data_IF_432318522349
#
_entry.id   IF_432318522349
#
_cell.length_a   1.000
_cell.length_b   1.000
_cell.length_c   1.000
_cell.angle_alpha   90.00
_cell.angle_beta   90.00
_cell.angle_gamma   90.00
#
_symmetry.space_group_name_H-M   'P 1'
#
loop_
_entity.id
_entity.type
_entity.pdbx_description
1 polymer ?
#
# COMPACT_ATOMS: atom_id res chain seq x y z
N UNK A 1 -42.06 6.68 -86.48
CA UNK A 1 -42.29 4.78 -85.88
C UNK A 1 -41.59 4.19 -84.75
N UNK A 2 -41.67 3.48 -83.81
CA UNK A 2 -40.70 3.17 -82.98
C UNK A 2 -39.91 3.56 -81.96
N UNK A 3 -41.04 3.51 -80.46
CA UNK A 3 -40.60 4.19 -79.35
C UNK A 3 -39.73 2.94 -79.09
N UNK A 4 -38.21 3.25 -78.43
CA UNK A 4 -37.49 2.24 -77.41
C UNK A 4 -37.76 2.95 -75.69
N UNK A 5 -37.99 2.27 -75.01
CA UNK A 5 -38.16 2.92 -73.67
C UNK A 5 -36.32 2.29 -73.02
N UNK A 6 -36.01 3.26 -72.33
CA UNK A 6 -34.76 2.23 -71.63
C UNK A 6 -35.19 2.42 -70.03
N UNK A 7 -35.51 1.38 -69.46
CA UNK A 7 -35.41 0.96 -68.31
C UNK A 7 -34.01 0.83 -67.31
N UNK A 8 -33.79 2.13 -66.72
CA UNK A 8 -32.19 2.04 -65.93
C UNK A 8 -33.23 2.07 -64.25
N UNK A 9 -32.16 0.18 -63.88
CA UNK A 9 -32.75 0.19 -62.33
C UNK A 9 -31.92 0.82 -61.87
N UNK A 10 -32.56 0.80 -60.47
CA UNK A 10 -32.18 1.24 -59.14
C UNK A 10 -30.99 0.39 -58.44
N UNK A 11 -29.74 1.13 -58.08
CA UNK A 11 -28.85 0.66 -57.21
C UNK A 11 -28.70 1.83 -55.68
N UNK A 12 -29.80 1.51 -55.15
CA UNK A 12 -29.93 2.43 -53.88
C UNK A 12 -28.52 1.21 -52.94
N UNK A 13 -27.39 2.30 -52.35
CA UNK A 13 -25.57 2.16 -52.11
C UNK A 13 -26.67 2.25 -50.23
N UNK A 14 -27.37 1.46 -49.99
CA UNK A 14 -27.09 1.30 -48.49
C UNK A 14 -25.73 1.63 -47.54
N UNK A 15 -25.36 2.92 -46.99
CA UNK A 15 -24.13 2.94 -46.48
C UNK A 15 -24.52 2.36 -44.70
N UNK A 16 -24.26 0.98 -44.58
CA UNK A 16 -24.17 0.72 -43.50
C UNK A 16 -22.92 1.51 -42.55
N UNK A 17 -23.66 2.55 -41.43
CA UNK A 17 -23.01 3.13 -40.90
C UNK A 17 -22.27 1.83 -39.90
N UNK A 18 -21.36 1.32 -39.86
CA UNK A 18 -20.56 0.72 -38.88
C UNK A 18 -20.60 1.94 -37.42
N UNK A 19 -21.17 1.41 -36.73
CA UNK A 19 -21.04 2.45 -35.66
C UNK A 19 -19.73 1.50 -35.10
N UNK A 20 -18.64 1.93 -34.88
CA UNK A 20 -17.44 1.86 -34.30
C UNK A 20 -17.85 1.77 -32.61
N UNK A 21 -18.47 0.30 -32.27
CA UNK A 21 -17.98 0.30 -30.91
C UNK A 21 -17.00 0.83 -29.65
N UNK A 22 -16.82 1.70 -29.22
CA UNK A 22 -16.05 2.01 -28.24
C UNK A 22 -15.76 1.02 -27.26
N UNK A 23 -14.86 0.07 -27.84
CA UNK A 23 -14.03 -1.13 -27.09
C UNK A 23 -13.49 -0.19 -26.04
N UNK A 24 -14.08 -0.28 -24.44
CA UNK A 24 -13.46 0.49 -23.72
C UNK A 24 -12.35 -0.32 -23.60
N UNK A 25 -10.85 -0.44 -23.67
CA UNK A 25 -9.69 -0.75 -23.77
C UNK A 25 -9.15 -0.64 -22.40
N UNK A 26 -9.80 -2.11 -21.46
CA UNK A 26 -9.11 -1.50 -20.15
C UNK A 26 -7.43 -1.31 -19.90
N UNK A 27 -6.71 -0.34 -20.23
CA UNK A 27 -5.41 -0.81 -20.94
C UNK A 27 -4.39 -0.33 -19.83
N UNK A 28 -5.26 -0.02 -18.36
CA UNK A 28 -4.37 0.63 -17.14
C UNK A 28 -4.61 -0.36 -16.30
N UNK A 29 -4.48 -0.62 -15.23
CA UNK A 29 -4.00 -1.50 -13.89
C UNK A 29 -5.63 -1.02 -13.15
N UNK A 30 -5.28 0.58 -13.21
CA UNK A 30 -7.02 1.26 -12.44
C UNK A 30 -8.14 1.40 -13.08
N UNK A 31 -7.82 1.19 -14.40
CA UNK A 31 -9.36 0.73 -15.24
C UNK A 31 -9.81 -0.46 -15.40
N UNK A 32 -9.22 -1.65 -15.13
CA UNK A 32 -9.05 -3.21 -15.11
C UNK A 32 -9.77 -3.32 -13.57
N UNK A 33 -9.21 -3.04 -13.04
CA UNK A 33 -9.63 -2.89 -11.22
C UNK A 33 -10.88 -1.75 -10.86
N UNK A 34 -11.31 -1.09 -11.41
CA UNK A 34 -12.38 -0.04 -11.22
C UNK A 34 -13.81 -0.75 -10.96
N UNK A 35 -14.41 -0.12 -9.95
CA UNK A 35 -15.57 -1.11 -9.02
C UNK A 35 -15.55 -2.02 -8.52
N UNK A 36 -13.81 -2.71 -8.27
CA UNK A 36 -13.15 -3.49 -7.71
C UNK A 36 -12.66 -3.56 -6.15
N UNK A 37 -11.33 -3.09 -6.40
CA UNK A 37 -10.93 -2.14 -5.42
C UNK A 37 -9.81 -0.94 -6.25
N UNK A 38 -9.45 -0.23 -5.19
CA UNK A 38 -8.02 1.02 -5.78
C UNK A 38 -7.11 -0.52 -5.86
N UNK A 39 -6.68 0.37 -6.96
CA UNK A 39 -5.05 0.15 -7.22
C UNK A 39 -4.22 0.99 -6.91
N UNK A 40 -3.05 0.85 -5.88
CA UNK A 40 -2.32 2.36 -5.49
C UNK A 40 -1.07 1.80 -5.61
N UNK A 41 0.40 2.81 -5.35
CA UNK A 41 1.24 2.90 -5.55
C UNK A 41 2.10 3.63 -4.53
N UNK A 42 3.27 3.55 -3.54
CA UNK A 42 3.95 3.95 -2.62
C UNK A 42 4.67 5.08 -3.72
N UNK A 43 4.73 6.42 -3.06
CA UNK A 43 5.74 7.55 -4.06
C UNK A 43 7.01 8.03 -2.99
N UNK A 44 7.95 8.22 -3.31
CA UNK A 44 9.03 8.43 -3.06
C UNK A 44 9.25 9.95 -3.28
N UNK A 45 10.71 10.22 -2.81
CA UNK A 45 10.56 12.02 -2.99
C UNK A 45 10.81 12.49 -4.64
N UNK A 46 11.00 11.72 -5.26
CA UNK A 46 11.21 12.09 -6.64
C UNK A 46 10.73 12.26 -7.49
N UNK A 47 9.31 11.38 -6.81
CA UNK A 47 8.07 11.41 -7.67
C UNK A 47 7.68 12.82 -7.02
N UNK A 48 7.46 12.95 -5.96
CA UNK A 48 6.43 13.79 -5.20
C UNK A 48 6.85 15.00 -5.70
N UNK A 49 8.20 15.27 -5.45
CA UNK A 49 9.02 16.65 -6.09
C UNK A 49 8.83 16.75 -7.57
N UNK A 50 8.56 15.97 -8.51
CA UNK A 50 8.54 16.10 -9.71
C UNK A 50 9.83 15.61 -10.78
N UNK A 51 10.87 15.26 -10.02
CA UNK A 51 12.09 14.97 -10.87
C UNK A 51 12.46 13.88 -11.12
N UNK A 52 11.36 12.43 -10.71
CA UNK A 52 11.33 11.24 -11.72
C UNK A 52 9.86 11.36 -12.90
N UNK A 53 10.05 12.31 -13.37
CA UNK A 53 8.76 12.27 -14.40
C UNK A 53 8.24 11.09 -15.00
N UNK A 54 9.49 10.22 -15.85
CA UNK A 54 8.87 8.57 -16.27
C UNK A 54 7.87 8.22 -14.63
N UNK A 55 8.30 7.87 -13.64
CA UNK A 55 7.82 7.20 -12.69
C UNK A 55 6.51 7.99 -13.10
N UNK A 56 6.14 9.36 -12.75
CA UNK A 56 4.93 10.41 -12.70
C UNK A 56 3.72 9.93 -13.66
N UNK A 57 3.93 9.69 -14.91
CA UNK A 57 3.54 9.38 -15.88
C UNK A 57 2.87 7.59 -16.15
N UNK A 58 4.28 6.99 -15.67
CA UNK A 58 3.27 5.42 -14.76
C UNK A 58 2.19 5.42 -13.76
N UNK A 59 2.41 6.77 -12.86
CA UNK A 59 1.57 6.91 -11.72
C UNK A 59 0.72 7.17 -12.35
N UNK A 60 0.47 8.09 -13.04
CA UNK A 60 -0.82 9.05 -13.56
C UNK A 60 -1.51 8.04 -14.61
N UNK A 61 -0.97 7.29 -14.99
CA UNK A 61 -1.90 6.21 -15.90
C UNK A 61 -2.10 5.13 -15.16
N UNK A 62 -1.73 4.08 -14.60
CA UNK A 62 -1.71 3.03 -14.15
C UNK A 62 -2.47 3.17 -12.32
N UNK A 63 -2.46 4.07 -11.71
CA UNK A 63 -2.91 3.74 -10.27
C UNK A 63 -4.03 5.18 -10.32
N UNK A 64 -4.70 4.48 -9.35
CA UNK A 64 -5.73 5.32 -8.46
C UNK A 64 -5.96 5.85 -7.37
N UNK A 65 -4.97 5.30 -6.35
CA UNK A 65 -4.82 5.48 -5.30
C UNK A 65 -2.86 5.49 -4.81
N UNK A 66 -2.81 6.90 -4.28
CA UNK A 66 -1.07 6.97 -3.70
C UNK A 66 -0.92 6.80 -2.04
N UNK A 67 0.01 6.29 -1.73
CA UNK A 67 0.60 6.95 -0.24
C UNK A 67 2.40 7.32 -0.40
N UNK A 68 2.30 8.08 0.61
CA UNK A 68 3.80 8.49 0.69
C UNK A 68 4.78 7.48 1.46
N UNK A 69 5.88 7.14 0.90
CA UNK A 69 6.59 6.05 1.39
C UNK A 69 7.52 6.68 2.68
N UNK A 70 7.86 8.08 2.70
CA UNK A 70 8.45 8.40 3.92
C UNK A 70 7.96 9.91 4.81
N UNK A 71 7.92 10.33 3.02
CA UNK A 71 7.27 12.21 4.20
C UNK A 71 6.39 12.17 5.12
N UNK A 72 5.32 11.42 4.85
CA UNK A 72 4.17 11.93 5.84
C UNK A 72 4.97 10.75 7.68
N UNK A 73 5.58 9.66 7.20
CA UNK A 73 5.90 9.30 8.84
C UNK A 73 6.76 10.64 10.11
N UNK A 74 6.36 10.21 11.29
CA UNK A 74 6.43 11.09 12.23
C UNK A 74 7.64 11.82 12.37
N UNK A 75 9.22 11.22 12.20
CA UNK A 75 10.27 11.85 12.02
C UNK A 75 10.58 12.68 10.99
N UNK A 76 9.90 12.73 9.55
CA UNK A 76 9.92 13.80 9.10
C UNK A 76 8.83 15.15 9.27
N UNK A 77 7.09 14.43 9.81
CA UNK A 77 6.17 15.24 9.96
C UNK A 77 6.65 15.85 11.19
N UNK A 78 7.39 16.14 12.34
CA UNK A 78 7.61 16.59 13.62
C UNK A 78 8.90 16.12 14.19
N UNK A 79 10.06 16.40 13.79
CA UNK A 79 11.28 15.89 14.07
C UNK A 79 11.62 16.47 15.60
N UNK A 80 11.38 17.76 15.40
CA UNK A 80 11.47 18.45 17.17
C UNK A 80 9.58 18.64 17.58
N UNK A 81 9.67 18.28 19.15
CA UNK A 81 8.12 18.43 19.52
C UNK A 81 7.94 20.15 19.30
N UNK A 82 6.53 20.17 19.15
CA UNK A 82 5.48 21.55 17.90
C UNK A 82 6.23 21.82 17.24
N UNK A 83 7.17 21.19 16.62
CA UNK A 83 7.95 22.06 14.97
C UNK A 83 7.47 21.17 14.20
N UNK A 84 6.35 21.54 13.30
CA UNK A 84 5.85 20.61 11.79
C UNK A 84 6.52 20.78 10.57
N UNK A 85 6.71 19.81 9.60
CA UNK A 85 7.29 20.30 8.40
C UNK A 85 6.33 19.50 7.48
N UNK A 86 5.91 20.26 7.05
CA UNK A 86 4.86 19.96 5.81
C UNK A 86 5.04 19.72 4.51
N UNK A 87 6.20 20.58 4.52
CA UNK A 87 5.93 20.94 2.51
C UNK A 87 6.04 19.79 1.44
N UNK A 88 6.74 18.85 1.75
CA UNK A 88 7.11 17.42 1.25
C UNK A 88 5.66 16.58 1.75
N UNK A 89 5.11 16.33 2.55
CA UNK A 89 3.54 15.72 2.24
C UNK A 89 2.62 16.35 1.59
N UNK A 90 2.41 18.21 1.44
CA UNK A 90 1.98 19.03 1.17
C UNK A 90 1.87 18.93 -0.34
N UNK A 91 2.93 18.53 -1.34
CA UNK A 91 3.36 18.55 -2.59
C UNK A 91 2.31 17.31 -2.99
N UNK A 92 2.55 15.91 -1.97
CA UNK A 92 1.90 14.76 -2.08
C UNK A 92 0.56 14.66 -2.29
N UNK A 93 0.34 15.39 -1.24
CA UNK A 93 -1.07 15.14 -0.88
C UNK A 93 -1.80 16.34 -2.33
N UNK A 94 -1.35 17.57 -2.67
CA UNK A 94 -1.10 17.75 -3.84
C UNK A 94 -0.95 17.21 -5.22
N UNK A 95 -0.51 16.56 -5.50
CA UNK A 95 -0.26 15.55 -6.27
C UNK A 95 -1.20 14.49 -6.88
N UNK A 96 -1.90 14.45 -5.22
CA UNK A 96 -3.31 13.68 -5.10
C UNK A 96 -4.25 13.88 -5.80
N UNK A 97 -4.65 15.44 -5.46
CA UNK A 97 -5.87 15.79 -5.54
C UNK A 97 -5.64 16.28 -6.80
N UNK A 98 -4.70 16.90 -7.40
CA UNK A 98 -4.91 17.17 -8.90
C UNK A 98 -5.12 16.00 -9.97
N UNK A 99 -4.66 14.93 -9.71
CA UNK A 99 -4.87 13.72 -10.42
C UNK A 99 -6.00 12.77 -10.00
N UNK A 100 -7.35 13.15 -8.78
CA UNK A 100 -8.31 12.36 -8.47
C UNK A 100 -7.90 11.28 -7.61
N UNK A 101 -6.91 11.28 -7.27
CA UNK A 101 -6.37 9.76 -6.71
C UNK A 101 -6.97 9.72 -5.03
N UNK A 102 -7.35 8.38 -4.45
CA UNK A 102 -7.75 7.97 -2.81
C UNK A 102 -5.99 7.95 -1.98
N UNK A 103 -6.10 8.95 -1.71
CA UNK A 103 -4.75 9.17 -0.30
C UNK A 103 -4.81 8.70 0.92
N UNK A 104 -3.83 8.25 0.71
CA UNK A 104 -3.67 7.46 1.94
C UNK A 104 -2.47 8.03 2.50
N UNK A 105 -2.55 8.41 3.94
CA UNK A 105 -1.60 8.74 4.85
C UNK A 105 -1.11 7.94 5.90
N UNK A 106 0.29 7.65 5.88
CA UNK A 106 1.76 6.72 6.33
C UNK A 106 2.48 7.15 7.24
N UNK A 107 2.63 7.28 8.44
CA UNK A 107 1.83 6.51 9.11
C UNK A 107 1.95 7.75 10.57
N UNK A 108 0.52 7.54 11.28
CA UNK A 108 0.34 8.15 11.98
C UNK A 108 1.66 7.72 14.11
N UNK A 109 1.07 6.71 13.83
CA UNK A 109 1.81 6.29 15.04
C UNK A 109 2.79 4.62 14.55
N UNK A 110 4.42 4.69 14.62
CA UNK A 110 4.98 3.56 14.35
C UNK A 110 6.20 3.68 15.92
N UNK A 111 6.19 2.83 15.76
CA UNK A 111 8.00 2.64 16.95
C UNK A 111 8.92 2.87 16.02
N UNK A 112 9.32 2.91 14.49
CA UNK A 112 10.63 3.17 13.62
C UNK A 112 10.58 4.62 13.50
N UNK A 113 11.54 5.27 12.88
CA UNK A 113 11.46 6.78 11.96
C UNK A 113 10.02 7.45 12.83
N UNK A 114 10.37 7.84 13.78
CA UNK A 114 10.04 8.37 15.07
C UNK A 114 10.97 9.14 15.93
N UNK A 115 10.61 10.56 16.25
CA UNK A 115 11.74 11.49 17.00
C UNK A 115 11.91 10.88 18.51
N UNK A 116 13.20 10.45 18.54
CA UNK A 116 13.32 10.72 20.08
C UNK A 116 12.66 11.47 21.41
N UNK A 117 12.47 12.79 21.00
CA UNK A 117 11.59 13.77 22.07
C UNK A 117 10.41 13.01 22.14
N UNK A 118 9.90 12.23 21.08
CA UNK A 118 8.07 11.26 21.83
C UNK A 118 8.28 11.04 23.43
N UNK A 119 9.65 10.11 23.89
CA UNK A 119 9.49 9.90 24.99
C UNK A 119 10.31 9.86 25.90
N UNK A 120 10.83 11.53 25.59
CA UNK A 120 12.34 11.66 26.35
C UNK A 120 11.69 12.69 26.93
N UNK A 121 11.97 12.85 28.58
CA UNK A 121 11.93 14.44 29.24
C UNK A 121 13.07 15.27 29.19
N UNK A 122 13.24 16.36 29.23
CA UNK A 122 14.84 17.13 29.26
C UNK A 122 16.14 16.82 29.81
N UNK A 123 16.02 15.46 30.42
CA UNK A 123 16.70 14.89 30.93
C UNK A 123 17.66 13.22 30.34
N UNK A 124 16.53 13.41 29.56
CA UNK A 124 16.72 11.86 28.44
C UNK A 124 15.94 10.75 29.20
N UNK A 125 15.23 11.05 29.83
CA UNK A 125 14.51 9.91 30.92
C UNK A 125 13.07 9.38 30.23
N UNK A 126 12.22 8.55 30.29
CA UNK A 126 11.27 8.17 29.89
C UNK A 126 9.88 9.47 30.50
N UNK A 127 9.06 9.46 29.79
CA UNK A 127 8.40 10.07 29.93
C UNK A 127 6.70 9.67 30.54
N UNK A 128 5.89 10.37 31.76
CA UNK A 128 4.75 9.80 32.15
C UNK A 128 3.89 9.57 30.91
N UNK A 129 3.23 8.84 31.42
CA UNK A 129 2.08 8.32 30.41
C UNK A 129 1.51 9.59 30.33
N UNK A 130 0.56 10.39 31.04
CA UNK A 130 0.00 11.45 30.80
C UNK A 130 0.59 12.23 29.63
N UNK A 131 2.18 12.68 29.74
CA UNK A 131 2.93 13.63 29.17
C UNK A 131 2.57 12.38 27.80
N UNK A 132 3.09 11.34 27.54
CA UNK A 132 3.04 10.65 26.24
C UNK A 132 1.50 10.30 25.37
N UNK A 133 0.60 10.68 25.92
CA UNK A 133 -1.12 10.84 25.83
C UNK A 133 -1.35 12.02 25.13
N UNK A 134 -0.62 13.38 26.11
CA UNK A 134 -0.46 14.58 25.10
C UNK A 134 0.08 14.30 24.19
N UNK A 135 1.29 14.01 23.73
CA UNK A 135 2.42 14.03 22.63
C UNK A 135 1.26 13.51 21.23
N UNK A 136 0.93 12.33 21.54
CA UNK A 136 0.05 11.31 21.06
C UNK A 136 -0.68 12.35 20.02
N UNK A 137 -1.85 12.95 21.19
CA UNK A 137 -2.59 13.62 20.55
C UNK A 137 -2.22 14.63 19.95
N UNK A 138 -1.39 15.67 20.27
CA UNK A 138 -1.01 16.60 19.49
C UNK A 138 -0.46 16.55 18.05
N UNK A 139 0.62 15.51 18.20
CA UNK A 139 1.03 14.71 16.35
C UNK A 139 -0.66 14.36 15.79
N UNK A 140 -1.11 13.38 16.61
CA UNK A 140 -2.16 13.41 15.62
C UNK A 140 -3.25 14.34 15.30
N UNK A 141 -3.45 15.14 15.81
CA UNK A 141 -4.77 15.85 15.63
C UNK A 141 -3.90 17.05 14.65
N UNK A 142 -2.95 17.55 14.58
CA UNK A 142 -2.73 18.52 14.19
C UNK A 142 -2.08 17.79 12.57
N UNK A 143 -1.57 16.72 12.47
CA UNK A 143 -1.39 15.93 11.29
C UNK A 143 -2.98 15.36 10.37
N UNK A 144 -3.49 14.47 11.11
CA UNK A 144 -4.91 14.30 10.59
C UNK A 144 -6.01 15.74 10.24
N UNK A 145 -5.76 16.77 11.55
CA UNK A 145 -6.88 17.93 11.10
C UNK A 145 -5.97 18.66 9.30
N UNK A 146 -5.04 18.76 9.50
CA UNK A 146 -4.13 19.58 8.48
C UNK A 146 -4.86 19.25 7.05
N UNK A 147 -5.00 17.74 7.26
CA UNK A 147 -5.49 16.95 5.83
C UNK A 147 -7.03 16.51 5.93
N UNK A 148 -7.45 16.83 7.02
CA UNK A 148 -9.20 16.55 6.59
C UNK A 148 -9.88 16.91 5.81
N UNK A 149 -10.54 15.87 5.12
CA UNK A 149 -11.30 15.86 4.09
C UNK A 149 -10.37 15.36 2.85
N UNK A 150 -9.09 15.25 2.67
CA UNK A 150 -7.95 16.27 1.65
C UNK A 150 -7.51 14.05 1.57
N UNK A 151 -7.46 13.99 2.81
CA UNK A 151 -6.47 12.46 3.03
C UNK A 151 -7.61 11.20 3.43
N UNK A 152 -8.05 10.41 2.34
CA UNK A 152 -8.70 9.56 2.63
C UNK A 152 -8.83 8.47 3.72
N UNK A 153 -7.68 7.88 4.10
CA UNK A 153 -7.48 7.49 4.74
C UNK A 153 -6.35 6.82 5.69
N UNK A 154 -5.79 6.47 6.78
CA UNK A 154 -5.01 6.84 7.81
C UNK A 154 -4.62 5.79 7.89
N UNK A 155 -2.79 4.82 8.27
CA UNK A 155 -2.31 3.57 8.72
C UNK A 155 -2.16 4.62 10.04
N UNK A 156 -3.00 4.25 11.36
CA UNK A 156 -2.99 5.23 12.84
C UNK A 156 -2.04 4.59 13.36
N UNK A 157 -1.95 2.89 13.22
CA UNK A 157 -1.29 2.06 13.83
C UNK A 157 -0.23 1.57 12.94
N UNK A 158 1.15 1.13 12.74
CA UNK A 158 1.57 0.34 12.15
C UNK A 158 2.71 -0.57 13.28
N UNK A 159 2.73 -1.86 12.87
CA UNK A 159 3.09 -2.67 13.32
C UNK A 159 3.49 -3.04 14.67
N UNK A 160 2.62 -3.14 15.37
CA UNK A 160 2.37 -3.16 17.15
C UNK A 160 2.50 -4.36 17.73
N UNK A 161 2.17 -5.67 16.78
CA UNK A 161 2.18 -6.82 17.52
C UNK A 161 3.09 -8.13 16.16
N UNK A 162 4.32 -8.81 17.26
CA UNK A 162 4.55 -9.62 16.97
C UNK A 162 3.97 -10.50 16.47
N UNK A 163 4.85 -11.42 15.51
CA UNK A 163 4.42 -13.18 14.75
C UNK A 163 3.95 -14.08 15.67
N UNK A 164 4.48 -14.07 16.68
CA UNK A 164 3.63 -14.86 17.85
C UNK A 164 2.48 -14.26 18.73
N UNK A 165 2.10 -13.07 18.00
CA UNK A 165 0.74 -12.77 18.76
C UNK A 165 0.85 -11.77 19.93
N UNK A 166 2.14 -11.61 20.48
CA UNK A 166 2.66 -10.56 21.39
C UNK A 166 2.51 -9.25 21.19
N UNK A 167 2.01 -8.25 22.13
CA UNK A 167 3.03 -6.89 21.25
C UNK A 167 4.34 -6.35 21.45
N UNK A 168 4.16 -5.75 20.52
CA UNK A 168 6.38 -5.12 20.54
C UNK A 168 6.24 -4.30 21.46
N UNK A 169 7.23 -4.82 22.07
CA UNK A 169 8.05 -3.71 23.59
C UNK A 169 8.64 -2.47 22.86
N UNK A 170 7.96 -1.76 21.97
CA UNK A 170 8.03 -0.17 21.61
C UNK A 170 7.68 0.79 23.18
N UNK A 171 8.56 1.76 22.87
CA UNK A 171 8.43 2.96 24.03
C UNK A 171 6.66 2.92 24.20
N UNK A 172 5.80 3.01 23.00
CA UNK A 172 4.50 3.44 23.25
C UNK A 172 3.97 2.28 24.13
N UNK A 173 4.29 0.71 23.96
CA UNK A 173 3.75 0.02 24.41
C UNK A 173 4.25 -0.19 26.46
N UNK A 174 5.58 0.49 26.71
CA UNK A 174 5.87 0.07 27.39
C UNK A 174 5.67 1.32 28.62
N UNK A 175 5.70 2.10 27.91
CA UNK A 175 4.48 3.57 28.96
C UNK A 175 3.44 3.11 28.66
N UNK A 176 2.38 2.98 27.93
CA UNK A 176 1.00 2.92 27.62
C UNK A 176 0.55 2.10 27.97
N UNK A 177 0.78 0.73 27.86
CA UNK A 177 0.41 -0.49 27.72
C UNK A 177 -0.40 -1.19 26.35
N UNK A 178 -1.37 -1.60 26.49
CA UNK A 178 -1.78 -1.76 25.53
C UNK A 178 -3.03 -1.13 25.02
N UNK A 179 -3.15 0.37 25.84
CA UNK A 179 -4.00 1.79 25.61
C UNK A 179 -3.61 2.95 24.63
N UNK A 180 -2.28 2.46 24.25
CA UNK A 180 -1.78 3.66 22.87
C UNK A 180 -2.24 3.20 21.69
N UNK A 181 -2.74 2.22 21.42
CA UNK A 181 -3.54 1.87 19.91
C UNK A 181 -5.14 2.45 19.80
N UNK A 182 -6.03 1.85 21.17
CA UNK A 182 -7.16 2.48 21.24
C UNK A 182 -7.00 4.38 21.42
N UNK A 183 -6.31 4.68 22.11
CA UNK A 183 -5.79 6.35 22.28
C UNK A 183 -5.79 6.79 20.76
N UNK A 184 -4.35 6.29 19.69
CA UNK A 184 -4.37 6.70 18.20
C UNK A 184 -5.73 7.02 17.60
N UNK A 185 -6.34 5.80 17.64
CA UNK A 185 -7.99 5.36 16.91
C UNK A 185 -8.56 6.33 16.79
N UNK A 186 -8.99 6.34 18.37
CA UNK A 186 -9.49 7.73 19.12
C UNK A 186 -9.27 9.29 18.52
N UNK A 187 -8.13 9.45 18.63
CA UNK A 187 -7.32 10.67 18.28
C UNK A 187 -7.73 10.87 16.60
N UNK A 188 -7.47 10.28 16.16
CA UNK A 188 -7.59 10.42 14.48
C UNK A 188 -8.89 10.64 14.32
N UNK A 189 -9.90 9.50 14.71
CA UNK A 189 -11.27 9.88 14.42
C UNK A 189 -12.17 11.26 15.32
N UNK A 190 -11.35 11.53 16.17
CA UNK A 190 -12.05 12.81 16.83
C UNK A 190 -10.91 14.00 15.59
N UNK A 191 -10.29 13.77 15.41
CA UNK A 191 -9.73 15.04 13.81
C UNK A 191 -10.13 14.90 13.04
N UNK A 192 -10.55 13.80 11.75
CA UNK A 192 -11.42 13.83 10.96
C UNK A 192 -12.11 12.36 11.03
N UNK A 193 -13.19 12.74 11.34
CA UNK A 193 -14.50 11.22 11.43
C UNK A 193 -14.75 10.86 10.17
N UNK A 194 -13.85 11.52 9.14
CA UNK A 194 -14.60 10.70 7.77
C UNK A 194 -13.58 10.06 7.11
N UNK A 195 -11.96 10.26 7.45
CA UNK A 195 -11.09 9.57 7.07
C UNK A 195 -11.41 8.13 7.26
N UNK A 196 -11.26 7.09 6.77
CA UNK A 196 -11.19 5.52 7.04
C UNK A 196 -9.93 5.38 7.72
N UNK A 197 -9.83 4.89 9.14
CA UNK A 197 -9.01 4.26 9.82
C UNK A 197 -8.36 2.91 10.12
N UNK A 198 -6.81 2.82 9.76
CA UNK A 198 -6.61 1.08 9.64
C UNK A 198 -5.56 0.90 10.72
N UNK A 199 -5.27 -0.27 10.96
CA UNK A 199 -3.75 -0.77 11.96
C UNK A 199 -3.22 -1.64 10.35
N UNK A 200 -2.21 -1.11 9.97
CA UNK A 200 -1.42 -1.59 9.32
C UNK A 200 0.20 -2.97 10.10
N UNK A 201 0.66 -3.75 9.44
CA UNK A 201 1.39 -4.65 9.96
C UNK A 201 1.85 -5.52 8.55
N UNK A 202 3.30 -6.13 8.48
CA UNK A 202 4.02 -7.23 8.14
C UNK A 202 3.75 -8.57 8.78
N UNK A 203 3.71 -9.74 8.09
CA UNK A 203 3.59 -11.19 8.28
C UNK A 203 2.14 -11.28 9.44
N UNK A 204 1.06 -10.40 8.44
CA UNK A 204 -0.59 -10.30 8.98
C UNK A 204 -1.16 -11.33 8.71
N UNK A 205 -0.35 -12.85 8.36
CA UNK A 205 -0.97 -13.81 7.60
C UNK A 205 -0.49 -15.16 9.51
N UNK A 206 0.15 -14.52 9.86
CA UNK A 206 0.62 -15.18 11.15
C UNK A 206 -0.81 -15.75 11.99
N UNK A 207 -0.67 -17.33 12.40
CA UNK A 207 -2.08 -17.50 13.62
C UNK A 207 -2.40 -16.48 14.24
N UNK A 208 -1.13 -16.46 15.11
CA UNK A 208 -1.32 -15.57 16.55
C UNK A 208 -1.34 -14.26 16.77
N UNK A 209 -0.48 -13.62 15.43
CA UNK A 209 -0.81 -12.43 15.02
C UNK A 209 -2.35 -12.26 14.41
N UNK A 210 -2.98 -12.86 13.50
CA UNK A 210 -4.35 -12.67 13.07
C UNK A 210 -5.17 -12.55 14.35
N UNK A 211 -4.77 -13.11 15.37
CA UNK A 211 -6.03 -13.71 16.46
C UNK A 211 -5.97 -12.19 17.56
N UNK A 212 -4.52 -11.74 17.59
CA UNK A 212 -4.22 -10.97 18.62
C UNK A 212 -4.81 -9.09 17.78
N UNK A 213 -4.87 -9.06 16.37
CA UNK A 213 -5.48 -8.35 15.71
C UNK A 213 -6.89 -8.05 16.13
N UNK A 214 -7.30 -9.31 15.40
CA UNK A 214 -9.02 -9.69 15.89
C UNK A 214 -9.43 -8.94 16.54
N UNK A 215 -8.71 -9.27 18.15
CA UNK A 215 -8.71 -8.70 19.49
C UNK A 215 -8.99 -7.17 19.35
N UNK A 216 -8.40 -6.39 18.84
CA UNK A 216 -8.06 -5.49 18.89
C UNK A 216 -9.39 -4.51 18.22
N UNK A 217 -8.69 -5.03 16.69
CA UNK A 217 -10.48 -4.78 16.22
C UNK A 217 -11.89 -4.46 16.88
N UNK A 218 -12.26 -6.04 17.27
CA UNK A 218 -13.12 -6.12 18.38
C UNK A 218 -13.09 -5.11 19.72
N UNK A 219 -12.35 -5.07 20.33
CA UNK A 219 -11.97 -4.06 21.14
C UNK A 219 -12.68 -2.58 20.91
N UNK A 220 -11.80 -2.34 20.00
CA UNK A 220 -11.76 -0.70 19.05
C UNK A 220 -13.65 -0.82 19.14
N UNK A 221 -13.93 -1.61 18.17
CA UNK A 221 -15.21 -1.30 18.11
C UNK A 221 -16.35 -1.55 19.43
N UNK A 222 -16.13 -2.12 20.13
CA UNK A 222 -16.86 -2.50 21.54
C UNK A 222 -16.83 -1.14 22.20
N UNK A 223 -15.55 -0.02 22.16
CA UNK A 223 -15.51 0.74 23.04
C UNK A 223 -16.12 1.51 21.93
N UNK A 224 -16.75 1.95 20.87
CA UNK A 224 -17.33 3.09 19.90
C UNK A 224 -16.07 3.80 18.79
N UNK A 225 -14.87 3.23 19.12
CA UNK A 225 -13.68 3.96 18.51
C UNK A 225 -13.69 2.88 17.05
N UNK A 226 -13.71 4.22 16.14
CA UNK A 226 -14.16 3.50 14.85
C UNK A 226 -12.53 2.51 14.25
N UNK A 227 -12.83 1.91 13.47
CA UNK A 227 -11.78 1.11 13.12
C UNK A 227 -12.68 0.27 11.32
N UNK A 228 -12.15 0.80 10.40
CA UNK A 228 -12.35 0.58 9.25
C UNK A 228 -11.70 -0.47 8.41
N UNK A 229 -10.31 -0.86 8.77
CA UNK A 229 -9.82 -1.41 7.86
C UNK A 229 -8.45 -2.45 8.89
N UNK A 230 -7.93 -3.39 8.50
CA UNK A 230 -6.50 -4.28 8.32
C UNK A 230 -5.83 -3.73 7.44
N UNK A 231 -4.54 -3.68 7.51
CA UNK A 231 -3.34 -3.37 6.27
C UNK A 231 -2.99 -4.50 6.13
N UNK A 232 -2.62 -5.63 5.53
CA UNK A 232 -1.85 -6.08 4.90
C UNK A 232 -0.71 -5.97 4.36
N UNK A 233 0.61 -5.44 4.85
CA UNK A 233 1.39 -4.90 3.92
C UNK A 233 1.50 -6.27 3.17
N UNK A 234 1.61 -7.19 2.76
CA UNK A 234 2.48 -8.33 1.43
C UNK A 234 4.15 -7.59 1.31
N UNK A 235 4.57 -7.89 2.23
CA UNK A 235 6.06 -8.24 1.89
C UNK A 235 6.52 -9.76 1.70
N UNK A 236 6.39 -10.12 0.21
CA UNK A 236 6.44 -11.39 0.28
C UNK A 236 7.36 -11.95 -1.05
N UNK A 237 7.75 -13.45 -0.96
CA UNK A 237 8.65 -13.77 -1.48
C UNK A 237 7.95 -14.69 -2.52
N UNK A 238 8.79 -15.42 -3.00
CA UNK A 238 8.17 -16.67 -4.08
C UNK A 238 7.27 -17.70 -3.60
N UNK A 239 8.21 -17.87 -2.10
CA UNK A 239 7.34 -19.41 -1.64
C UNK A 239 6.53 -18.69 -0.36
N UNK A 240 6.32 -17.86 0.14
CA UNK A 240 5.79 -17.72 1.10
C UNK A 240 5.34 -16.28 1.22
N UNK A 241 4.13 -16.43 2.07
CA UNK A 241 3.56 -17.24 2.66
C UNK A 241 2.61 -18.10 1.69
N UNK A 242 1.85 -19.48 1.79
CA UNK A 242 1.28 -20.28 1.40
C UNK A 242 -0.11 -19.35 0.78
N UNK A 243 -0.94 -19.50 0.20
CA UNK A 243 -1.90 -18.54 -0.22
C UNK A 243 -3.24 -18.73 0.55
N UNK A 244 -3.15 -20.17 1.25
CA UNK A 244 -3.94 -20.69 1.97
C UNK A 244 -3.66 -19.66 3.36
N UNK A 245 -2.92 -19.79 3.86
CA UNK A 245 -2.55 -18.97 4.88
C UNK A 245 -3.24 -17.35 4.42
N UNK A 246 -2.93 -16.82 3.87
CA UNK A 246 -3.06 -15.23 3.00
C UNK A 246 -4.33 -14.80 3.39
N UNK A 247 -5.27 -16.31 2.19
CA UNK A 247 -6.84 -15.92 2.20
C UNK A 247 -7.32 -16.25 3.84
N UNK A 248 -6.97 -17.26 4.53
CA UNK A 248 -7.51 -17.08 5.99
C UNK A 248 -7.54 -15.81 6.62
N UNK A 249 -6.34 -15.50 6.47
CA UNK A 249 -6.33 -13.91 7.43
C UNK A 249 -6.89 -12.71 6.63
N UNK A 250 -7.70 -12.85 5.36
CA UNK A 250 -8.20 -12.26 4.65
C UNK A 250 -9.81 -12.56 5.14
N UNK A 251 -10.12 -13.66 5.22
CA UNK A 251 -11.35 -14.10 5.53
C UNK A 251 -12.00 -13.94 7.47
N UNK A 252 -10.49 -14.30 7.97
CA UNK A 252 -10.56 -14.07 9.68
C UNK A 252 -11.00 -12.51 10.15
N UNK A 253 -10.16 -11.42 9.34
CA UNK A 253 -10.43 -9.95 9.38
C UNK A 253 -11.43 -9.07 9.12
N UNK A 254 -12.05 -10.06 7.69
CA UNK A 254 -13.32 -9.46 7.30
C UNK A 254 -14.77 -10.02 8.41
N UNK A 255 -14.43 -11.29 8.89
CA UNK A 255 -14.66 -11.31 9.83
C UNK A 255 -15.23 -10.62 11.08
N UNK A 256 -14.13 -9.89 11.25
CA UNK A 256 -14.06 -9.21 12.40
C UNK A 256 -14.52 -7.67 11.83
N UNK A 257 -15.32 -7.48 10.81
CA UNK A 257 -16.18 -6.78 10.46
C UNK A 257 -15.34 -5.43 10.06
N UNK A 258 -13.85 -5.75 9.41
CA UNK A 258 -13.09 -4.74 8.79
C UNK A 258 -13.31 -5.02 7.04
N UNK A 259 -12.88 -3.91 6.68
CA UNK A 259 -11.90 -3.82 5.18
C UNK A 259 -10.61 -4.43 5.15
N UNK A 260 -10.31 -5.28 4.38
CA UNK A 260 -8.55 -5.24 3.68
C UNK A 260 -8.12 -4.44 2.98
N UNK A 261 -7.48 -3.85 3.56
CA UNK A 261 -6.20 -3.02 2.39
C UNK A 261 -5.20 -3.92 2.22
N UNK A 262 -4.41 -4.14 0.93
CA UNK A 262 -3.07 -4.36 0.72
C UNK A 262 -2.37 -3.55 -0.01
N UNK A 263 -1.32 -3.22 1.22
CA UNK A 263 -0.95 -2.17 1.74
C UNK A 263 0.65 -1.72 1.04
N UNK A 264 1.31 -1.92 1.17
CA UNK A 264 2.72 -2.74 0.54
C UNK A 264 3.58 -3.41 -0.37
N UNK A 265 2.44 -4.16 -1.17
CA UNK A 265 2.63 -5.22 -1.72
C UNK A 265 4.00 -4.98 -3.03
N UNK A 266 5.02 -6.23 -2.89
CA UNK A 266 5.54 -6.35 -4.04
C UNK A 266 6.40 -7.65 -3.64
N UNK A 267 6.98 -8.53 -4.49
CA UNK A 267 7.33 -9.81 -4.20
C UNK A 267 8.82 -9.79 -4.38
N UNK A 268 9.51 -10.18 -3.71
CA UNK A 268 11.12 -10.61 -3.75
C UNK A 268 11.10 -11.86 -4.46
N UNK A 269 12.25 -11.31 -5.73
CA UNK A 269 12.54 -12.59 -6.63
C UNK A 269 13.77 -13.26 -5.96
N UNK A 270 14.49 -13.11 -4.84
CA UNK A 270 15.52 -13.07 -4.87
C UNK A 270 15.54 -13.94 -3.29
N UNK A 271 16.56 -15.41 -3.40
CA UNK A 271 17.10 -15.97 -2.40
C UNK A 271 16.52 -15.54 -1.18
N UNK A 272 16.29 -16.17 -0.08
CA UNK A 272 16.41 -15.93 1.22
C UNK A 272 16.59 -16.65 2.30
N UNK A 273 17.20 -17.13 3.08
CA UNK A 273 17.68 -18.20 3.83
C UNK A 273 16.35 -18.08 4.88
N UNK A 274 16.31 -16.30 5.27
CA UNK A 274 15.14 -16.15 6.62
C UNK A 274 13.38 -15.87 5.74
N UNK A 275 13.32 -16.24 4.62
CA UNK A 275 12.12 -15.84 4.39
C UNK A 275 12.36 -14.32 3.83
N UNK A 276 11.37 -13.64 3.62
CA UNK A 276 10.78 -12.26 3.64
C UNK A 276 10.46 -11.79 4.92
N UNK A 277 11.49 -10.41 5.27
CA UNK A 277 10.40 -9.54 6.30
C UNK A 277 10.43 -7.84 6.16
N UNK A 278 9.84 -7.72 7.06
CA UNK A 278 9.52 -6.07 6.96
C UNK A 278 10.26 -5.78 8.21
N UNK A 279 10.72 -6.34 9.05
CA UNK A 279 11.20 -5.70 10.30
C UNK A 279 12.72 -4.78 9.67
N UNK A 280 12.21 -3.58 10.06
CA UNK A 280 13.07 -2.63 9.54
C UNK A 280 14.50 -1.89 10.24
N UNK A 281 14.98 -2.93 11.23
CA UNK A 281 16.27 -3.19 11.72
C UNK A 281 16.43 -4.54 11.57
N UNK A 282 16.83 -5.59 10.90
CA UNK A 282 17.30 -6.35 10.09
C UNK A 282 18.22 -6.30 9.44
N UNK A 283 19.00 -6.65 9.71
CA UNK A 283 20.87 -6.46 9.01
C UNK A 283 21.18 -7.76 8.68
N UNK A 284 21.67 -8.38 7.30
CA UNK A 284 22.17 -9.30 7.19
C UNK A 284 23.09 -8.95 6.21
N UNK A 285 24.62 -9.74 6.42
CA UNK A 285 26.09 -9.43 5.79
C UNK A 285 25.29 -10.01 4.02
N UNK A 286 26.52 -9.00 3.23
CA UNK A 286 26.20 -9.51 1.94
C UNK A 286 26.79 -10.75 1.34
N UNK A 287 26.26 -11.75 0.92
CA UNK A 287 26.62 -12.85 0.30
C UNK A 287 26.46 -12.86 -1.26
N UNK A 288 27.30 -13.43 -2.01
CA UNK A 288 26.89 -13.68 -3.08
C UNK A 288 25.97 -14.21 -3.64
N UNK A 289 25.85 -15.47 -2.89
CA UNK A 289 24.48 -16.28 -3.21
C UNK A 289 22.94 -15.64 -2.93
N UNK A 290 23.30 -14.49 -2.01
CA UNK A 290 21.83 -13.71 -1.88
C UNK A 290 21.33 -12.25 -3.21
N UNK A 291 22.11 -12.48 -3.73
CA UNK A 291 22.19 -11.68 -5.21
C UNK A 291 22.95 -12.05 -6.24
N UNK A 292 22.05 -13.39 -6.78
CA UNK A 292 22.06 -14.36 -8.11
C UNK A 292 22.08 -13.72 -9.50
N UNK A 293 20.89 -12.74 -9.48
CA UNK A 293 20.56 -12.11 -10.57
C UNK A 293 20.49 -11.01 -10.92
N UNK A 294 22.20 -10.32 -10.64
CA UNK A 294 22.79 -9.07 -10.81
C UNK A 294 22.29 -8.36 -12.93
N UNK A 295 22.29 -9.18 -13.60
CA UNK A 295 21.98 -8.96 -14.99
C UNK A 295 20.72 -9.44 -15.55
N UNK A 296 19.82 -9.63 -14.87
CA UNK A 296 18.47 -9.86 -14.64
C UNK A 296 18.00 -11.43 -14.20
N UNK A 297 16.50 -11.53 -14.05
CA UNK A 297 16.40 -12.60 -13.81
C UNK A 297 16.19 -13.42 -15.16
N UNK A 298 16.41 -15.02 -14.69
CA UNK A 298 16.22 -15.88 -15.40
C UNK A 298 15.30 -16.39 -16.23
N UNK A 299 14.83 -16.93 -17.19
CA UNK A 299 13.44 -17.34 -17.71
C UNK A 299 12.27 -18.08 -16.99
N UNK A 300 13.00 -18.82 -15.63
CA UNK A 300 12.48 -20.00 -15.22
C UNK A 300 11.70 -19.08 -13.88
N UNK A 301 12.95 -18.05 -13.44
CA UNK A 301 12.27 -17.42 -12.44
C UNK A 301 11.46 -16.58 -12.66
N UNK A 302 12.02 -15.94 -13.63
CA UNK A 302 10.98 -14.80 -14.33
C UNK A 302 9.14 -15.53 -14.19
N UNK A 303 9.04 -16.55 -14.75
CA UNK A 303 7.67 -17.44 -14.75
C UNK A 303 7.10 -17.74 -13.54
N UNK A 304 7.98 -18.20 -12.42
CA UNK A 304 7.44 -18.43 -11.21
C UNK A 304 6.91 -17.19 -10.36
N UNK A 305 7.88 -15.88 -10.92
CA UNK A 305 7.11 -14.70 -10.00
C UNK A 305 6.38 -13.83 -10.68
N UNK A 306 6.04 -14.00 -11.95
CA UNK A 306 5.13 -14.03 -12.79
C UNK A 306 3.78 -14.53 -12.35
N UNK A 307 3.46 -15.87 -11.91
CA UNK A 307 2.55 -17.21 -11.71
C UNK A 307 2.12 -15.96 -10.21
N UNK A 308 3.50 -16.08 -9.49
CA UNK A 308 3.34 -16.03 -8.27
C UNK A 308 2.45 -14.45 -7.98
N UNK A 309 2.62 -13.54 -8.49
CA UNK A 309 2.18 -12.34 -8.83
C UNK A 309 0.30 -12.54 -9.07
N UNK A 310 0.15 -13.44 -10.38
CA UNK A 310 -1.25 -13.74 -10.72
C UNK A 310 -2.41 -14.51 -10.17
N UNK A 311 -1.22 -15.68 -8.76
CA UNK A 311 -1.93 -16.37 -7.82
C UNK A 311 -2.52 -14.99 -7.24
N UNK A 312 -1.74 -14.34 -6.65
CA UNK A 312 -2.26 -12.92 -5.29
C UNK A 312 -3.41 -12.41 -5.86
N UNK A 313 -3.38 -11.73 -7.16
CA UNK A 313 -4.17 -10.57 -7.78
C UNK A 313 -5.40 -11.43 -8.22
N UNK A 314 -6.00 -13.04 -8.54
CA UNK A 314 -6.77 -14.22 -8.18
C UNK A 314 -7.34 -14.32 -7.41
N UNK A 315 -6.57 -14.73 -5.82
CA UNK A 315 -6.94 -14.52 -4.56
C UNK A 315 -7.94 -12.99 -4.68
N UNK A 316 -7.30 -11.62 -4.42
CA UNK A 316 -7.63 -10.19 -4.80
C UNK A 316 -9.32 -10.18 -5.41
N UNK A 317 -9.01 -11.34 -6.41
CA UNK A 317 -10.36 -11.08 -7.38
C UNK A 317 -11.09 -11.90 -6.90
N UNK A 318 -11.25 -12.92 -6.10
CA UNK A 318 -12.37 -13.57 -5.35
C UNK A 318 -12.67 -13.03 -3.93
N UNK A 319 -12.25 -12.38 -3.04
CA UNK A 319 -12.27 -11.47 -2.25
C UNK A 319 -12.26 -10.03 -2.63
N UNK A 320 -12.65 -9.43 -3.66
CA UNK A 320 -13.00 -7.97 -4.19
C UNK A 320 -14.09 -7.73 -3.27
N UNK A 321 -14.96 -8.13 -2.71
CA UNK A 321 -16.05 -7.69 -1.76
C UNK A 321 -15.69 -6.98 -0.59
N UNK A 322 -14.00 -7.62 -0.16
CA UNK A 322 -13.56 -7.78 1.52
C UNK A 322 -12.41 -6.48 0.76
N UNK A 323 -11.78 -6.54 -0.07
CA UNK A 323 -10.91 -6.08 0.13
C UNK A 323 -10.94 -4.42 -0.81
N UNK A 324 -9.98 -3.19 -0.24
CA UNK A 324 -10.95 -1.76 -0.19
C UNK A 324 -9.49 -1.52 -1.50
N UNK A 325 -8.40 -1.93 -1.26
CA UNK A 325 -7.44 -1.83 -1.97
C UNK A 325 -6.38 -2.81 -2.45
N UNK A 326 -5.24 -2.33 -3.05
CA UNK A 326 -3.90 -3.13 -3.32
C UNK A 326 -3.46 -2.10 -4.17
N UNK A 327 -2.25 -1.95 -2.78
CA UNK A 327 -1.22 -1.02 -3.17
C UNK A 327 0.13 -1.67 -3.41
N UNK A 328 1.05 -1.20 -4.63
CA UNK A 328 1.99 -1.95 -4.94
C UNK A 328 3.34 -1.19 -3.93
N UNK A 329 4.46 -1.78 -3.43
CA UNK A 329 5.28 -0.51 -2.43
C UNK A 329 6.27 -0.23 -3.47
N UNK A 330 6.04 0.36 -4.18
CA UNK A 330 6.56 1.47 -5.39
C UNK A 330 6.13 1.72 -7.00
N UNK A 331 6.82 2.07 -7.40
CA UNK A 331 6.76 2.17 -8.83
C UNK A 331 7.67 1.30 -10.15
N UNK A 332 8.80 1.55 -9.48
CA UNK A 332 9.80 0.78 -10.69
C UNK A 332 10.64 0.06 -9.78
N UNK A 333 11.20 -1.41 -10.20
CA UNK A 333 12.53 -2.30 -9.44
C UNK A 333 13.90 -1.07 -8.80
N UNK A 334 13.65 -0.29 -9.59
CA UNK A 334 15.05 0.70 -9.41
C UNK A 334 15.03 1.39 -8.10
N UNK A 335 13.87 1.46 -7.59
CA UNK A 335 13.55 2.50 -6.10
C UNK A 335 12.97 1.78 -5.27
N UNK A 336 12.78 0.37 -5.54
CA UNK A 336 12.17 -0.66 -4.01
C UNK A 336 13.63 -0.82 -3.04
N UNK A 337 13.13 -0.46 -2.16
CA UNK A 337 13.82 -0.62 -0.66
C UNK A 337 14.56 -2.41 -0.32
N UNK A 338 13.74 -3.65 -1.39
CA UNK A 338 14.36 -4.37 -1.11
C UNK A 338 15.71 -4.73 -2.53
N UNK A 339 16.70 -3.52 -2.94
CA UNK A 339 17.88 -3.85 -3.43
C UNK A 339 18.56 -3.56 -2.36
N UNK A 340 18.38 -2.67 -1.10
CA UNK A 340 19.42 -2.60 -0.15
C UNK A 340 18.76 -3.32 1.48
N UNK A 341 17.41 -3.67 1.52
CA UNK A 341 17.23 -4.32 2.58
C UNK A 341 16.51 -5.81 2.32
N UNK A 342 17.02 -7.14 3.34
CA UNK A 342 17.84 -6.44 4.28
C UNK A 342 19.46 -6.22 4.26
N UNK A 343 19.57 -7.21 2.93
CA UNK A 343 21.46 -7.13 2.17
C UNK A 343 21.14 -6.02 1.44
N UNK A 344 22.29 -4.88 1.91
CA UNK A 344 22.56 -3.87 1.63
C UNK A 344 23.49 -4.28 -0.66
N UNK A 345 22.77 -3.36 -0.93
CA UNK A 345 23.80 -3.71 -2.78
C UNK A 345 23.56 -4.81 -3.65
N UNK A 346 22.14 -5.40 -3.52
CA UNK A 346 21.47 -6.46 -4.34
C UNK A 346 20.80 -5.71 -5.21
N UNK A 347 20.54 -6.74 -6.24
CA UNK A 347 19.77 -6.38 -6.90
C UNK A 347 18.48 -7.38 -7.30
N UNK A 348 17.08 -6.34 -6.71
CA UNK A 348 16.01 -7.44 -6.73
C UNK A 348 15.09 -6.70 -7.88
N UNK A 349 13.80 -7.79 -7.78
CA UNK A 349 13.12 -7.30 -9.58
C UNK A 349 11.20 -7.29 -8.73
N UNK A 350 11.21 -6.61 -7.17
CA UNK A 350 10.27 -6.85 -6.51
C UNK A 350 8.80 -6.54 -7.37
N UNK A 351 8.39 -5.38 -8.22
CA UNK A 351 7.96 -4.98 -8.79
C UNK A 351 7.49 -5.04 -9.80
N UNK A 352 5.98 -4.45 -10.81
CA UNK A 352 5.25 -4.62 -11.94
C UNK A 352 6.12 -4.07 -13.62
N UNK A 353 6.83 -3.18 -12.85
CA UNK A 353 7.65 -2.33 -13.91
C UNK A 353 8.81 -2.58 -13.19
N UNK A 354 9.79 -2.19 -14.44
CA UNK A 354 11.11 -2.50 -14.97
C UNK A 354 12.02 -1.18 -14.34
N UNK A 355 13.69 -1.31 -14.32
CA UNK A 355 14.21 -0.10 -14.33
C UNK A 355 14.43 0.96 -15.32
N UNK A 356 13.78 0.47 -16.64
CA UNK A 356 13.62 1.03 -17.71
C UNK A 356 11.94 2.00 -17.82
N UNK A 357 11.44 1.43 -16.75
CA UNK A 357 10.00 2.57 -16.78
C UNK A 357 9.46 1.71 -18.00
N UNK A 358 9.48 0.59 -17.98
CA UNK A 358 8.31 -0.36 -18.59
C UNK A 358 7.70 -1.45 -18.05
N UNK A 359 6.59 -1.59 -18.49
CA UNK A 359 6.02 -2.99 -17.89
C UNK A 359 6.40 -3.77 -18.09
N UNK A 360 6.61 -5.10 -17.23
CA UNK A 360 6.77 -6.55 -17.10
C UNK A 360 5.52 -6.97 -17.30
N UNK A 361 5.58 -8.24 -18.34
CA UNK A 361 4.62 -8.83 -19.36
C UNK A 361 3.55 -9.24 -17.91
N UNK A 362 3.85 -9.59 -16.49
CA UNK A 362 2.63 -9.80 -15.49
C UNK A 362 1.82 -8.70 -15.54
N UNK A 363 1.53 -7.35 -16.15
CA UNK A 363 0.86 -5.98 -15.68
C UNK A 363 -0.18 -6.23 -16.44
N UNK A 364 0.03 -7.18 -17.82
CA UNK A 364 -0.83 -7.40 -19.11
C UNK A 364 -1.79 -8.02 -18.68
N UNK A 365 -1.03 -9.20 -17.51
CA UNK A 365 -1.74 -10.81 -17.72
C UNK A 365 -2.69 -10.52 -16.57
N UNK A 366 -2.15 -9.55 -15.23
CA UNK A 366 -2.87 -9.11 -14.44
C UNK A 366 -4.04 -8.16 -14.80
N UNK A 367 -4.77 -7.57 -15.63
CA UNK A 367 -5.53 -6.33 -15.96
C UNK A 367 -6.25 -7.91 -17.45
N UNK A 368 -5.74 -8.74 -17.63
CA UNK A 368 -6.37 -9.53 -18.49
C UNK A 368 -7.33 -10.27 -17.13
N UNK A 369 -6.84 -10.87 -16.17
CA UNK A 369 -7.90 -11.51 -15.18
C UNK A 369 -9.17 -11.33 -14.44
N UNK A 370 -9.71 -9.50 -14.98
CA UNK A 370 -10.65 -9.10 -15.29
C UNK A 370 -11.54 -8.80 -16.14
N UNK A 371 -11.02 -9.82 -17.42
CA UNK A 371 -12.08 -9.61 -18.28
C UNK A 371 -12.62 -10.87 -18.82
#
# INVERSE_FOLDING_TARGET
>A
MKKIAALLGILALTVSCKTASSASSKDSLKDAYKNKFYIGTAMSLPQIDGTDVKSDEIIKKQFSSIVAENCMKSMFIQPQEGKFFFGDADKFVEFGEKNKMFIIGHTLIWHSQLPRWFFVDKDGKDVSPEVLKQRMKSHISTLVGRYKGRVKGWDVVNEAIMEDGTYRKSKFYEILGEEFIPLAFQYAQEADPNAELYYNDYNEWFPEKVKTVTKIVKNLKSRGIRIDGVGMQTHVGLDNPKLEEYEKAITDYAAAGVKINVTEMEISALPSPWGTSANVSDKVEYEAKMNPYTKGLPENVTKEWENRYLDFFRLFLKHQDKIRRVTLWGVTDNQSWKNDFPVKGRTDYPLPFNRNYQAKPVVEKIIELTK
#
